data_IF_780516092300
#
_entry.id   IF_780516092300
#
_cell.length_a   1.000
_cell.length_b   1.000
_cell.length_c   1.000
_cell.angle_alpha   90.00
_cell.angle_beta   90.00
_cell.angle_gamma   90.00
#
_symmetry.space_group_name_H-M   'P 1'
#
loop_
_entity.id
_entity.type
_entity.pdbx_description
1 polymer ?
#
# COMPACT_ATOMS: atom_id res chain seq x y z
N UNK A 1 45.30 -17.84 40.34
CA UNK A 1 44.50 -18.83 40.93
C UNK A 1 42.62 -18.00 40.87
N UNK A 2 41.79 -18.78 40.30
CA UNK A 2 40.72 -18.28 39.99
C UNK A 2 39.95 -17.27 39.82
N UNK A 3 39.62 -17.11 38.81
CA UNK A 3 37.98 -17.32 38.60
C UNK A 3 37.19 -16.46 38.29
N UNK A 4 36.37 -15.95 36.86
CA UNK A 4 34.73 -16.22 36.90
C UNK A 4 34.47 -15.05 37.52
N UNK A 5 33.60 -14.01 36.78
CA UNK A 5 32.36 -13.76 36.13
C UNK A 5 31.69 -12.61 35.60
N UNK A 6 31.81 -12.35 34.36
CA UNK A 6 30.72 -10.81 33.60
C UNK A 6 29.26 -11.81 33.68
N UNK A 7 28.77 -12.19 34.29
CA UNK A 7 27.55 -12.66 34.77
C UNK A 7 25.90 -12.06 33.88
N UNK A 8 26.11 -11.18 33.18
CA UNK A 8 25.03 -10.25 32.81
C UNK A 8 25.20 -9.34 31.43
N UNK A 9 25.79 -10.02 30.67
CA UNK A 9 25.82 -9.82 29.24
C UNK A 9 25.42 -11.34 28.17
N UNK A 10 24.93 -11.82 28.83
CA UNK A 10 24.64 -12.51 27.84
C UNK A 10 22.97 -13.55 27.90
N UNK A 11 22.15 -13.03 28.48
CA UNK A 11 20.88 -13.16 28.64
C UNK A 11 19.80 -12.20 27.79
N UNK A 12 20.11 -11.39 26.78
CA UNK A 12 19.07 -10.72 25.66
C UNK A 12 19.34 -11.58 24.67
N UNK A 13 20.25 -12.22 24.19
CA UNK A 13 20.49 -12.62 22.59
C UNK A 13 19.56 -14.29 22.47
N UNK A 14 19.31 -14.25 23.42
CA UNK A 14 18.24 -16.14 22.90
C UNK A 14 17.04 -15.53 22.73
N UNK A 15 16.42 -14.58 22.73
CA UNK A 15 14.71 -14.23 22.53
C UNK A 15 14.70 -13.84 20.98
N UNK A 16 15.62 -14.40 20.18
CA UNK A 16 15.80 -13.73 18.47
C UNK A 16 15.84 -15.15 17.90
N UNK A 17 15.60 -16.34 18.50
CA UNK A 17 15.77 -17.49 17.66
C UNK A 17 14.36 -18.50 18.22
N UNK A 18 13.08 -17.86 17.50
CA UNK A 18 12.33 -18.65 17.35
C UNK A 18 11.79 -18.35 15.78
N UNK A 19 12.63 -18.48 14.85
CA UNK A 19 12.36 -18.41 13.28
C UNK A 19 11.92 -20.57 13.43
N UNK A 20 10.32 -20.19 13.55
CA UNK A 20 9.59 -21.14 13.04
C UNK A 20 9.62 -21.26 11.11
N UNK A 21 10.06 -22.79 10.96
CA UNK A 21 9.94 -22.83 9.81
C UNK A 21 8.63 -23.24 9.31
N UNK A 22 8.05 -22.23 9.34
CA UNK A 22 6.92 -22.46 8.84
C UNK A 22 6.49 -23.14 7.27
N UNK A 23 6.04 -24.28 7.20
CA UNK A 23 5.78 -24.89 5.91
C UNK A 23 4.68 -24.40 4.94
N UNK A 24 5.05 -23.98 3.63
CA UNK A 24 3.78 -23.85 2.91
C UNK A 24 2.94 -24.14 3.08
N UNK A 25 3.05 -25.57 3.25
CA UNK A 25 1.95 -26.31 3.42
C UNK A 25 0.86 -25.85 4.65
N UNK A 26 1.43 -25.53 5.39
CA UNK A 26 0.56 -25.11 6.82
C UNK A 26 -0.14 -23.85 6.59
N UNK A 27 1.02 -23.03 5.86
CA UNK A 27 0.30 -21.57 5.51
C UNK A 27 -0.79 -21.62 4.56
N UNK A 28 -0.45 -22.58 3.40
CA UNK A 28 -1.30 -22.69 2.26
C UNK A 28 -2.70 -23.32 2.88
N UNK A 29 -2.92 -24.36 3.78
CA UNK A 29 -3.81 -24.65 5.05
C UNK A 29 -4.61 -23.77 5.59
N UNK A 30 -4.11 -22.98 6.31
CA UNK A 30 -4.61 -21.92 6.83
C UNK A 30 -4.99 -20.85 6.01
N UNK A 31 -4.85 -20.66 4.94
CA UNK A 31 -5.57 -19.55 3.66
C UNK A 31 -6.45 -20.45 3.34
N UNK A 32 -6.79 -21.71 2.90
CA UNK A 32 -8.01 -22.64 2.26
C UNK A 32 -9.34 -22.26 3.79
N UNK A 33 -8.72 -22.47 4.35
CA UNK A 33 -9.86 -22.59 6.10
C UNK A 33 -10.44 -21.09 6.18
N UNK A 34 -10.14 -19.92 5.73
CA UNK A 34 -10.79 -18.79 5.87
C UNK A 34 -11.96 -18.62 4.36
N UNK A 35 -11.34 -19.18 3.87
CA UNK A 35 -12.49 -19.18 2.46
C UNK A 35 -13.78 -20.16 2.22
N UNK A 36 -14.17 -21.19 3.34
CA UNK A 36 -15.39 -21.67 3.15
C UNK A 36 -15.86 -21.37 4.76
N UNK A 37 -16.50 -20.28 4.87
CA UNK A 37 -18.57 -20.69 3.66
C UNK A 37 -18.77 -19.24 4.09
N UNK A 38 -19.48 -18.97 2.54
CA UNK A 38 -20.34 -18.13 2.74
C UNK A 38 -21.41 -18.08 1.40
N UNK A 39 -21.34 -19.90 0.92
CA UNK A 39 -22.56 -20.05 0.25
C UNK A 39 -23.77 -20.54 0.91
N UNK A 40 -24.23 -19.94 1.77
CA UNK A 40 -25.72 -19.88 2.28
C UNK A 40 -26.54 -18.93 2.41
N UNK A 41 -27.11 -19.00 1.43
CA UNK A 41 -28.62 -18.17 1.63
C UNK A 41 -28.83 -16.78 2.40
N UNK A 42 -28.64 -15.57 1.45
CA UNK A 42 -29.11 -14.45 1.73
C UNK A 42 -30.46 -13.68 0.52
N UNK A 43 -31.42 -14.72 0.35
CA UNK A 43 -33.10 -13.58 0.21
C UNK A 43 -32.85 -13.11 -1.14
N UNK A 44 -33.33 -13.16 -2.20
CA UNK A 44 -34.15 -11.86 -2.91
C UNK A 44 -34.78 -10.86 -2.42
N UNK A 45 -34.51 -9.38 -2.17
CA UNK A 45 -35.85 -8.79 -2.20
C UNK A 45 -35.95 -8.11 -3.73
N UNK A 46 -37.39 -8.12 -4.36
CA UNK A 46 -37.89 -7.65 -5.43
C UNK A 46 -37.70 -6.07 -4.68
N UNK A 47 -36.68 -5.57 -5.73
CA UNK A 47 -36.01 -4.03 -5.59
C UNK A 47 -36.63 -3.72 -6.86
N UNK A 48 -37.94 -3.56 -6.60
CA UNK A 48 -38.80 -2.33 -7.21
C UNK A 48 -38.19 -1.18 -7.15
N UNK A 49 -37.29 -0.53 -7.12
CA UNK A 49 -36.92 0.79 -6.87
C UNK A 49 -37.27 2.09 -7.56
N UNK A 50 -38.55 2.63 -7.94
CA UNK A 50 -39.02 3.80 -8.33
C UNK A 50 -38.53 4.61 -7.23
N UNK A 51 -37.56 5.35 -7.12
CA UNK A 51 -37.23 6.07 -6.20
C UNK A 51 -37.16 7.34 -7.11
N UNK A 52 -38.38 8.63 -6.95
CA UNK A 52 -39.05 9.57 -7.00
C UNK A 52 -37.79 10.47 -5.89
N UNK A 53 -36.83 10.36 -6.01
CA UNK A 53 -35.73 10.96 -4.94
C UNK A 53 -35.84 12.42 -5.06
N UNK A 54 -36.13 13.04 -4.16
CA UNK A 54 -36.06 14.64 -4.20
C UNK A 54 -34.76 14.93 -4.98
N UNK A 55 -34.80 15.84 -5.97
CA UNK A 55 -33.02 16.51 -6.93
C UNK A 55 -32.28 16.48 -5.31
N UNK A 56 -32.87 17.31 -4.80
CA UNK A 56 -31.76 18.12 -3.67
C UNK A 56 -30.94 16.80 -2.97
N UNK A 57 -31.74 15.80 -2.46
CA UNK A 57 -30.75 13.97 -1.60
C UNK A 57 -30.26 13.98 -3.05
N UNK A 58 -30.04 14.04 -4.27
CA UNK A 58 -29.07 13.30 -4.92
C UNK A 58 -27.83 14.22 -5.40
N UNK A 59 -28.34 15.65 -5.22
CA UNK A 59 -27.45 16.82 -5.58
C UNK A 59 -26.40 16.91 -3.73
N UNK A 60 -26.54 16.47 -2.87
CA UNK A 60 -25.81 16.70 -1.89
C UNK A 60 -24.72 15.15 -1.56
N UNK A 61 -25.46 13.73 -2.07
CA UNK A 61 -24.71 13.11 -2.34
C UNK A 61 -23.88 13.38 -3.38
N UNK A 62 -23.71 13.46 -4.30
CA UNK A 62 -23.16 13.95 -5.55
C UNK A 62 -21.48 14.72 -5.03
N UNK A 63 -21.91 15.99 -4.53
CA UNK A 63 -21.38 16.50 -3.73
C UNK A 63 -20.23 16.12 -2.49
N UNK A 64 -20.80 15.32 -1.74
CA UNK A 64 -19.79 14.39 -0.88
C UNK A 64 -19.34 13.22 -1.61
N UNK A 65 -19.96 12.85 -2.93
CA UNK A 65 -18.94 12.02 -3.16
C UNK A 65 -17.29 12.55 -4.18
N UNK A 66 -17.77 13.55 -4.48
CA UNK A 66 -16.94 14.84 -5.26
C UNK A 66 -15.83 15.32 -4.30
N UNK A 67 -16.28 15.38 -2.96
CA UNK A 67 -15.42 15.57 -1.90
C UNK A 67 -14.80 14.75 -1.51
N UNK A 68 -14.97 13.66 -1.04
CA UNK A 68 -14.52 12.48 -0.75
C UNK A 68 -13.21 12.02 -1.71
N UNK A 69 -13.96 11.84 -3.14
CA UNK A 69 -12.75 11.73 -4.76
C UNK A 69 -11.65 12.67 -4.41
N UNK A 70 -12.30 14.29 -4.36
CA UNK A 70 -11.07 15.34 -4.00
C UNK A 70 -9.81 14.93 -3.16
N UNK A 71 -10.51 14.49 -1.70
CA UNK A 71 -9.51 14.29 -0.78
C UNK A 71 -8.86 12.94 -0.87
N UNK A 72 -9.64 11.78 -1.58
CA UNK A 72 -8.26 11.00 -2.03
C UNK A 72 -7.70 11.43 -3.14
N UNK A 73 -8.07 12.31 -4.22
CA UNK A 73 -6.80 12.54 -5.28
C UNK A 73 -5.29 13.44 -4.74
N UNK A 74 -6.05 14.02 -3.44
CA UNK A 74 -4.83 15.12 -2.96
C UNK A 74 -3.97 14.30 -2.20
N UNK A 75 -4.46 13.19 -1.32
CA UNK A 75 -3.75 12.19 -0.60
C UNK A 75 -3.05 11.46 -1.68
N UNK A 76 -3.59 10.91 -2.39
CA UNK A 76 -2.33 10.06 -3.58
C UNK A 76 -1.46 10.89 -4.22
N UNK A 77 -1.45 12.20 -4.18
CA UNK A 77 -0.47 13.34 -5.17
C UNK A 77 0.45 13.26 -3.87
N UNK A 78 0.04 13.43 -2.06
CA UNK A 78 1.26 13.78 -1.24
C UNK A 78 2.02 12.38 -1.39
N UNK A 79 1.43 11.06 -1.63
CA UNK A 79 2.37 9.70 -1.64
C UNK A 79 3.15 9.90 -2.95
N UNK A 80 2.37 10.26 -3.77
CA UNK A 80 3.45 10.20 -5.41
C UNK A 80 4.72 11.21 -4.84
N UNK A 81 4.14 12.19 -4.35
CA UNK A 81 5.74 13.04 -3.71
C UNK A 81 6.80 12.43 -2.63
N UNK A 82 6.40 11.75 -2.02
CA UNK A 82 6.65 11.00 -1.01
C UNK A 82 7.35 9.77 -1.39
N UNK A 83 7.01 9.39 -2.56
CA UNK A 83 7.60 7.84 -2.77
C UNK A 83 8.70 8.54 -3.65
N UNK A 84 8.93 10.05 -4.55
CA UNK A 84 9.80 9.94 -5.48
C UNK A 84 10.74 10.76 -4.72
N UNK A 85 10.57 11.02 -3.35
CA UNK A 85 11.74 11.33 -2.47
C UNK A 85 12.19 10.52 -1.99
N UNK A 86 11.66 9.53 -1.48
CA UNK A 86 12.25 8.11 -1.26
C UNK A 86 13.31 7.71 -2.14
N UNK A 87 12.78 7.75 -3.48
CA UNK A 87 13.16 6.93 -4.62
C UNK A 87 14.38 8.12 -4.93
N UNK A 88 14.42 9.31 -4.91
CA UNK A 88 15.79 10.26 -4.46
C UNK A 88 16.54 9.81 -3.39
N UNK A 89 16.12 9.55 -2.54
CA UNK A 89 17.21 8.84 -1.16
C UNK A 89 18.14 7.62 -1.66
N UNK A 90 17.15 6.86 -1.62
CA UNK A 90 17.84 5.37 -2.17
C UNK A 90 18.86 5.77 -3.23
N UNK A 91 18.19 6.09 -4.44
CA UNK A 91 19.47 6.92 -5.38
C UNK A 91 20.99 7.61 -4.96
N UNK A 92 20.40 8.68 -3.90
CA UNK A 92 21.94 9.22 -2.94
C UNK A 92 22.63 7.86 -2.17
N UNK A 93 21.81 6.98 -2.02
CA UNK A 93 22.78 5.84 -1.21
C UNK A 93 23.43 4.82 -1.64
N UNK A 94 22.87 4.93 -3.23
CA UNK A 94 24.06 4.07 -4.15
C UNK A 94 25.26 4.58 -4.38
N UNK A 95 25.25 5.96 -3.99
CA UNK A 95 27.25 6.16 -3.99
C UNK A 95 27.82 5.97 -3.16
N UNK A 96 27.17 5.10 -1.91
CA UNK A 96 28.01 5.23 -0.66
C UNK A 96 28.54 3.40 -0.87
N UNK A 97 27.79 2.62 -1.66
CA UNK A 97 28.16 0.86 -2.05
C UNK A 97 29.29 0.67 -2.61
N UNK A 98 30.41 0.71 -2.02
CA UNK A 98 31.34 -0.05 -2.83
C UNK A 98 31.58 -1.49 -3.21
N UNK A 99 31.01 -2.38 -2.81
CA UNK A 99 30.82 -3.82 -3.84
C UNK A 99 29.96 -3.35 -4.88
N UNK A 100 30.50 -3.89 -5.72
CA UNK A 100 29.77 -4.36 -7.31
C UNK A 100 28.78 -4.89 -7.10
N UNK A 101 28.80 -6.06 -6.74
CA UNK A 101 27.69 -6.75 -6.91
C UNK A 101 26.18 -6.42 -6.53
N UNK A 102 26.76 -5.81 -5.05
CA UNK A 102 25.38 -5.23 -4.67
C UNK A 102 24.89 -3.76 -5.09
N UNK A 103 25.81 -3.44 -5.39
CA UNK A 103 25.62 -1.78 -6.58
C UNK A 103 24.79 -2.43 -7.29
N UNK A 104 25.22 -3.04 -8.30
CA UNK A 104 24.23 -3.67 -9.54
C UNK A 104 22.45 -4.55 -8.70
N UNK A 105 22.59 -4.93 -7.64
CA UNK A 105 21.66 -5.31 -7.07
C UNK A 105 20.28 -3.88 -6.66
N UNK A 106 20.98 -3.27 -5.68
CA UNK A 106 20.08 -1.98 -5.48
C UNK A 106 19.78 -1.14 -6.92
N UNK A 107 20.79 -1.12 -8.13
CA UNK A 107 20.26 -0.27 -9.03
C UNK A 107 19.23 -1.10 -10.10
N UNK A 108 18.56 -2.56 -9.57
CA UNK A 108 17.72 -3.25 -10.32
C UNK A 108 16.64 -2.67 -9.78
N UNK A 109 16.83 -2.81 -8.43
CA UNK A 109 15.42 -2.35 -7.04
C UNK A 109 15.07 -0.77 -7.72
N UNK A 110 16.06 0.24 -7.44
CA UNK A 110 15.70 1.38 -7.59
C UNK A 110 14.52 1.16 -9.16
N UNK A 111 15.59 1.08 -10.40
CA UNK A 111 14.80 1.29 -11.77
C UNK A 111 13.36 0.55 -11.24
N UNK A 112 13.14 -0.81 -10.52
CA UNK A 112 11.53 -1.23 -10.56
C UNK A 112 11.00 -0.38 -9.64
N UNK A 113 11.52 0.74 -8.44
CA UNK A 113 10.63 1.68 -7.90
C UNK A 113 10.49 2.65 -8.80
N UNK A 114 11.20 3.05 -9.32
CA UNK A 114 11.46 4.04 -10.47
C UNK A 114 9.86 3.87 -11.48
N UNK A 115 9.92 3.04 -11.78
CA UNK A 115 8.83 2.06 -12.82
C UNK A 115 7.32 2.37 -12.15
N UNK A 116 7.15 2.16 -11.27
CA UNK A 116 6.25 2.21 -10.29
C UNK A 116 5.64 3.64 -10.04
N UNK A 117 6.94 4.47 -9.29
CA UNK A 117 6.37 5.99 -9.41
C UNK A 117 6.09 6.19 -10.34
N UNK A 118 6.71 6.41 -11.63
CA UNK A 118 6.56 7.03 -13.13
C UNK A 118 5.46 6.45 -13.70
N UNK A 119 4.34 5.38 -13.49
CA UNK A 119 3.21 4.75 -13.64
C UNK A 119 2.33 5.20 -12.73
N UNK A 120 2.59 5.20 -11.22
CA UNK A 120 1.87 6.74 -10.43
C UNK A 120 1.60 7.85 -10.92
N UNK A 121 2.47 8.32 -10.86
CA UNK A 121 2.75 9.69 -11.76
C UNK A 121 2.05 9.92 -12.95
N UNK A 122 2.04 9.44 -14.09
CA UNK A 122 1.18 9.30 -15.09
C UNK A 122 -0.21 9.18 -14.84
N UNK A 123 -0.95 8.23 -14.19
CA UNK A 123 -1.94 7.90 -13.07
C UNK A 123 -2.80 9.35 -12.51
N UNK A 124 -1.82 10.03 -12.11
CA UNK A 124 -2.04 11.18 -11.26
C UNK A 124 -2.51 11.82 -12.50
N UNK A 125 -1.55 12.51 -13.71
CA UNK A 125 -1.33 13.31 -14.77
C UNK A 125 -3.15 13.11 -15.55
N UNK A 126 -3.12 11.78 -15.28
CA UNK A 126 -4.43 11.00 -16.57
C UNK A 126 -5.54 11.85 -15.40
N UNK A 127 -6.06 11.79 -13.91
CA UNK A 127 -7.04 11.80 -12.96
C UNK A 127 -6.92 13.30 -13.05
N UNK A 128 -5.69 14.18 -13.10
CA UNK A 128 -6.19 15.54 -12.94
C UNK A 128 -6.83 16.54 -14.41
N UNK A 129 -6.22 15.38 -15.45
CA UNK A 129 -7.19 16.02 -17.36
C UNK A 129 -8.42 15.61 -17.40
N UNK A 130 -8.90 14.43 -16.08
CA UNK A 130 -10.35 14.11 -16.23
C UNK A 130 -11.26 15.00 -14.99
N UNK A 131 -10.72 15.66 -14.29
CA UNK A 131 -11.60 16.58 -13.37
C UNK A 131 -12.25 17.78 -14.20
N UNK A 132 -13.73 17.52 -13.72
CA UNK A 132 -14.23 18.08 -14.88
C UNK A 132 -14.08 19.53 -14.82
N UNK A 133 -14.17 19.95 -15.88
CA UNK A 133 -13.66 21.74 -16.25
C UNK A 133 -14.38 22.27 -15.52
N UNK A 134 -14.27 23.04 -14.28
CA UNK A 134 -15.10 24.08 -14.00
C UNK A 134 -15.43 24.90 -15.45
N UNK A 135 -16.98 24.67 -15.67
CA UNK A 135 -17.64 25.60 -17.01
C UNK A 135 -17.20 27.36 -16.42
N UNK A 136 -16.67 27.93 -17.00
CA UNK A 136 -16.45 29.48 -17.22
C UNK A 136 -17.69 29.84 -18.26
N UNK A 137 -18.28 30.94 -16.76
CA UNK A 137 -19.60 31.69 -16.73
C UNK A 137 -19.94 31.84 -18.58
#
# INVERSE_FOLDING_TARGET
>A
MFESCPAFYTLQVSFFRRRVAVKYRTVLLLLTLVLTPLLAAQNAPTHAHASSGSNEMRAERHQEMMEMHKQHMDAMKADVQKMKASLAAMKANLASISDQNELARWRNNVDLWQTMVDHMEQMQKNMESMQPGTKPE
#
